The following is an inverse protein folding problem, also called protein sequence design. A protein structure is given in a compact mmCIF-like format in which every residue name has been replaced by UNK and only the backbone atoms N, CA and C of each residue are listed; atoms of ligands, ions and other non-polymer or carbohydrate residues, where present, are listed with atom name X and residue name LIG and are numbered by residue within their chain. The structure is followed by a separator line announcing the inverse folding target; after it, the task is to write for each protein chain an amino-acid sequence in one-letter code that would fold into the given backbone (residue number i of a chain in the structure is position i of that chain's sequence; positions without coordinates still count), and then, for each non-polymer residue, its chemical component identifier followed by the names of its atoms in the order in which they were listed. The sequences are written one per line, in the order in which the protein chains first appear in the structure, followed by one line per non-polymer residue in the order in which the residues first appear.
data_IF_472462313246
#
_entry.id   IF_472462313246
#
_cell.length_a   1.000
_cell.length_b   1.000
_cell.length_c   1.000
_cell.angle_alpha   90.00
_cell.angle_beta   90.00
_cell.angle_gamma   90.00
#
_symmetry.space_group_name_H-M   'P 1'
#
loop_
_entity.id
_entity.type
_entity.pdbx_description
1 polymer ?
#
# COMPACT_ATOMS: atom_id res chain seq x y z
N UNK A 1 77.87 16.04 -31.60
CA UNK A 1 77.16 14.99 -30.61
C UNK A 1 77.24 16.39 -29.30
N UNK A 2 75.96 17.38 -28.81
CA UNK A 2 75.33 17.61 -28.03
C UNK A 2 73.56 17.35 -28.52
N UNK A 3 73.20 16.49 -27.15
CA UNK A 3 71.94 16.58 -27.29
C UNK A 3 70.51 17.59 -26.68
N UNK A 4 69.30 17.28 -27.10
CA UNK A 4 67.90 17.71 -26.32
C UNK A 4 68.22 18.99 -26.27
N UNK A 5 66.75 19.81 -26.46
CA UNK A 5 65.05 19.04 -26.58
C UNK A 5 63.61 19.90 -26.61
N UNK A 6 63.23 19.49 -27.52
CA UNK A 6 61.97 19.96 -27.64
C UNK A 6 60.55 20.21 -26.90
N UNK A 7 60.65 21.04 -26.08
CA UNK A 7 59.16 20.48 -24.78
C UNK A 7 57.88 21.18 -25.13
N UNK A 8 57.58 19.46 -25.18
CA UNK A 8 55.99 19.75 -25.74
C UNK A 8 55.28 19.40 -24.71
N UNK A 9 54.80 21.04 -24.54
CA UNK A 9 53.56 21.07 -23.25
C UNK A 9 52.51 20.49 -23.16
N UNK A 10 51.83 19.34 -23.04
CA UNK A 10 50.77 19.05 -22.77
C UNK A 10 49.81 19.35 -21.76
N UNK A 11 48.93 20.43 -22.35
CA UNK A 11 47.92 20.59 -21.35
C UNK A 11 46.41 19.95 -21.46
N UNK A 12 46.40 18.80 -20.09
CA UNK A 12 45.41 18.31 -19.71
C UNK A 12 44.03 18.63 -19.25
N UNK A 13 43.07 19.34 -20.39
CA UNK A 13 41.83 19.52 -19.66
C UNK A 13 41.00 18.53 -19.04
N UNK A 14 41.40 18.30 -17.78
CA UNK A 14 39.97 17.46 -16.68
C UNK A 14 38.54 17.88 -17.11
N UNK A 15 37.83 17.02 -17.67
CA UNK A 15 36.47 17.83 -17.61
C UNK A 15 35.73 17.03 -16.26
N UNK A 16 35.44 17.70 -15.45
CA UNK A 16 34.74 17.52 -14.20
C UNK A 16 33.43 17.03 -14.96
N UNK A 17 33.44 15.24 -15.14
CA UNK A 17 31.95 14.88 -14.73
C UNK A 17 31.28 14.99 -13.53
N UNK A 18 30.23 15.85 -13.52
CA UNK A 18 29.17 16.44 -12.57
C UNK A 18 28.28 14.95 -12.75
N UNK A 19 28.26 14.25 -11.97
CA UNK A 19 27.44 13.19 -11.81
C UNK A 19 26.61 13.67 -11.83
N UNK A 20 24.63 13.79 -12.23
CA UNK A 20 23.92 13.68 -12.40
C UNK A 20 23.31 13.23 -11.01
N UNK A 21 22.14 13.83 -10.02
CA UNK A 21 21.76 13.19 -8.46
C UNK A 21 20.75 12.33 -8.87
N UNK A 22 21.19 10.89 -8.44
CA UNK A 22 20.07 9.84 -8.78
C UNK A 22 18.79 10.62 -8.25
N UNK A 23 17.95 10.40 -8.97
CA UNK A 23 16.25 9.90 -8.50
C UNK A 23 15.56 9.15 -7.89
N UNK A 24 15.09 9.26 -6.95
CA UNK A 24 13.99 8.13 -6.66
C UNK A 24 13.11 7.80 -7.73
N UNK A 25 12.86 6.43 -7.96
CA UNK A 25 12.04 6.09 -9.11
C UNK A 25 11.11 4.72 -8.95
N UNK A 26 9.91 5.30 -7.71
CA UNK A 26 8.87 3.93 -7.73
C UNK A 26 7.83 4.08 -8.91
N UNK A 27 7.94 3.37 -9.48
CA UNK A 27 7.20 3.01 -10.98
C UNK A 27 5.70 2.33 -10.20
N UNK A 28 4.51 2.95 -10.40
CA UNK A 28 2.97 2.54 -10.15
C UNK A 28 2.83 1.53 -10.87
N UNK A 29 1.94 0.57 -11.06
CA UNK A 29 1.01 -0.31 -11.84
C UNK A 29 0.14 -0.84 -11.09
N UNK A 30 -0.78 -1.03 -11.75
CA UNK A 30 -2.39 -1.26 -11.27
C UNK A 30 -2.79 -2.85 -12.15
N UNK A 31 -3.35 -3.08 -11.42
CA UNK A 31 -3.61 -4.70 -11.91
C UNK A 31 -5.09 -4.56 -11.42
N UNK A 32 -5.83 -4.62 -12.50
CA UNK A 32 -7.46 -4.96 -12.03
C UNK A 32 -8.12 -6.08 -12.49
N UNK A 33 -6.92 -7.59 -12.46
CA UNK A 33 -7.79 -8.75 -13.13
C UNK A 33 -8.72 -9.50 -11.78
N UNK A 34 -8.37 -8.87 -10.79
CA UNK A 34 -9.38 -9.48 -9.83
C UNK A 34 -10.35 -8.63 -9.31
N UNK A 35 -11.52 -8.39 -9.36
CA UNK A 35 -12.45 -7.67 -9.23
C UNK A 35 -13.27 -7.45 -8.11
N UNK A 36 -13.16 -7.26 -6.72
CA UNK A 36 -14.62 -6.87 -5.95
C UNK A 36 -15.56 -5.63 -6.02
N UNK A 37 -16.57 -6.01 -5.26
CA UNK A 37 -17.89 -4.93 -5.35
C UNK A 37 -17.98 -4.36 -4.01
N UNK A 38 -18.45 -3.66 -3.79
CA UNK A 38 -18.48 -2.31 -2.36
C UNK A 38 -20.14 -1.73 -2.40
N UNK A 39 -20.54 -1.74 -1.54
CA UNK A 39 -22.33 -1.40 -1.81
C UNK A 39 -21.84 0.38 -1.55
N UNK A 40 -20.89 0.81 -1.32
CA UNK A 40 -20.81 2.48 -1.39
C UNK A 40 -18.92 2.59 -0.61
N UNK A 41 -18.90 3.54 -0.36
CA UNK A 41 -17.39 4.43 0.32
C UNK A 41 -18.40 5.44 1.42
N UNK A 42 -17.77 5.36 2.59
CA UNK A 42 -18.22 6.31 3.74
C UNK A 42 -17.90 7.86 3.26
N UNK A 43 -17.19 8.15 2.56
CA UNK A 43 -17.15 9.56 1.97
C UNK A 43 -15.03 9.42 1.58
N UNK A 44 -15.00 10.79 0.84
CA UNK A 44 -13.78 10.67 0.78
C UNK A 44 -12.75 11.54 1.75
N UNK A 45 -12.92 11.22 2.56
CA UNK A 45 -11.43 11.80 3.50
C UNK A 45 -11.22 10.77 5.29
N UNK A 46 -10.29 10.26 4.96
CA UNK A 46 -10.08 9.20 5.18
C UNK A 46 -8.48 9.60 6.39
N UNK A 47 -8.63 9.01 7.71
CA UNK A 47 -7.95 9.40 8.89
C UNK A 47 -6.93 8.53 9.14
N UNK A 48 -5.63 8.34 9.94
CA UNK A 48 -5.12 7.27 10.66
C UNK A 48 -6.14 6.77 11.79
N UNK A 49 -6.89 7.16 12.27
CA UNK A 49 -7.93 6.31 13.03
C UNK A 49 -8.98 5.67 12.30
N UNK A 50 -9.02 5.89 10.96
CA UNK A 50 -10.37 5.25 9.92
C UNK A 50 -10.00 3.88 9.63
N UNK A 51 -8.48 3.29 9.85
CA UNK A 51 -8.26 2.46 8.94
C UNK A 51 -8.26 1.07 9.86
N UNK A 52 -8.94 0.66 11.08
CA UNK A 52 -8.76 -0.08 11.81
C UNK A 52 -9.04 -1.40 11.16
N UNK A 53 -8.25 -2.15 11.48
CA UNK A 53 -7.61 -3.44 11.07
C UNK A 53 -6.65 -3.54 9.61
N UNK A 54 -6.89 -2.64 9.07
CA UNK A 54 -5.71 -2.24 7.34
C UNK A 54 -4.55 -3.58 8.07
N UNK A 55 -4.61 -4.61 7.35
CA UNK A 55 -3.17 -5.32 7.55
C UNK A 55 -2.25 -4.69 6.87
N UNK A 56 -1.29 -4.94 7.79
CA UNK A 56 0.28 -4.22 7.15
C UNK A 56 1.63 -4.87 7.64
N UNK A 57 2.20 -5.41 6.27
CA UNK A 57 3.22 -6.62 6.25
C UNK A 57 4.35 -5.89 5.65
N UNK A 58 5.79 -5.50 6.44
CA UNK A 58 7.10 -5.24 6.27
C UNK A 58 7.94 -6.48 5.99
N UNK A 59 8.57 -6.49 4.79
CA UNK A 59 9.55 -7.34 4.49
C UNK A 59 11.05 -6.91 4.55
N UNK A 60 12.37 -6.93 5.57
CA UNK A 60 13.20 -6.92 5.10
C UNK A 60 14.40 -7.69 5.15
N UNK A 61 15.69 -7.11 4.47
CA UNK A 61 17.09 -7.30 4.40
C UNK A 61 17.50 -8.13 5.05
N UNK A 62 17.40 -7.77 6.61
CA UNK A 62 18.07 -8.52 7.80
C UNK A 62 17.16 -10.32 7.78
N UNK A 63 16.34 -10.40 6.85
CA UNK A 63 15.12 -11.49 7.46
C UNK A 63 14.21 -11.38 8.36
N UNK A 64 14.05 -10.32 8.99
CA UNK A 64 13.09 -10.09 9.68
C UNK A 64 11.65 -9.85 8.13
N UNK A 65 10.66 -10.58 8.66
CA UNK A 65 8.80 -9.90 8.24
C UNK A 65 8.00 -9.84 9.06
N UNK A 66 6.80 -9.03 8.88
CA UNK A 66 6.30 -9.03 10.62
C UNK A 66 4.84 -8.59 9.63
N UNK A 67 3.68 -9.21 10.07
CA UNK A 67 2.21 -8.52 9.55
C UNK A 67 1.64 -8.31 10.96
N UNK A 68 1.49 -6.89 11.20
CA UNK A 68 0.32 -6.38 12.02
C UNK A 68 -0.68 -5.49 11.47
N UNK A 69 -1.85 -5.29 12.44
CA UNK A 69 -2.98 -4.50 12.50
C UNK A 69 -2.87 -3.27 12.76
N UNK A 70 -3.18 -2.81 11.54
CA UNK A 70 -3.55 -1.26 11.86
C UNK A 70 -4.55 -0.59 13.18
N UNK A 71 -4.34 -0.08 14.36
CA UNK A 71 -5.17 0.62 15.08
C UNK A 71 -5.10 1.91 15.17
N UNK A 72 -6.31 2.67 15.32
CA UNK A 72 -6.32 4.17 16.18
C UNK A 72 -5.48 4.43 17.37
N UNK A 73 -4.64 5.42 17.11
CA UNK A 73 -3.73 5.81 18.32
C UNK A 73 -3.82 7.46 18.75
N UNK A 74 -5.13 7.45 18.23
CA UNK A 74 -5.38 9.46 18.82
C UNK A 74 -6.77 9.66 17.73
N UNK A 75 -7.27 10.65 17.65
CA UNK A 75 -8.87 10.93 16.89
C UNK A 75 -8.52 10.96 15.68
N UNK A 76 -7.17 11.15 14.70
CA UNK A 76 -7.43 11.44 13.66
C UNK A 76 -5.43 10.79 13.06
N UNK A 77 -5.70 9.58 14.20
CA UNK A 77 -3.88 9.35 14.13
C UNK A 77 -4.16 7.73 14.01
N UNK A 78 -3.38 7.01 13.05
CA UNK A 78 -3.29 5.26 13.52
C UNK A 78 -2.06 4.98 12.71
N UNK A 79 -1.89 3.48 13.31
CA UNK A 79 -0.44 3.05 12.80
C UNK A 79 -0.22 1.75 13.38
N UNK A 80 0.53 0.90 12.89
CA UNK A 80 1.36 -0.32 13.95
C UNK A 80 2.64 0.49 13.99
N UNK A 81 3.06 -0.58 15.50
CA UNK A 81 4.68 -0.83 16.03
C UNK A 81 4.55 -2.42 16.06
N UNK A 82 6.43 -1.92 15.38
CA UNK A 82 6.78 -3.69 14.99
C UNK A 82 7.65 -3.32 15.78
N UNK A 83 8.65 -4.41 15.47
CA UNK A 83 9.79 -5.09 16.08
C UNK A 83 11.05 -4.37 15.19
N UNK A 84 11.42 -2.76 15.74
CA UNK A 84 12.16 -2.39 15.12
C UNK A 84 12.06 -1.02 14.39
N UNK A 85 10.49 -1.27 13.96
CA UNK A 85 10.03 -0.66 12.91
C UNK A 85 8.67 -0.04 13.10
N UNK A 86 8.06 1.53 12.83
CA UNK A 86 6.66 1.52 12.91
C UNK A 86 6.36 2.18 12.05
N UNK A 87 4.54 2.22 11.34
CA UNK A 87 4.28 2.66 10.22
C UNK A 87 2.99 3.83 10.82
N UNK A 88 3.25 5.14 10.41
CA UNK A 88 1.45 5.86 10.78
C UNK A 88 1.43 6.77 9.98
N UNK A 89 0.17 7.29 10.18
CA UNK A 89 -0.81 8.69 9.29
C UNK A 89 -1.25 9.43 10.85
N UNK A 90 -1.12 10.33 10.57
CA UNK A 90 -2.05 11.53 11.28
C UNK A 90 -2.60 12.60 10.33
N UNK A 91 -3.80 13.05 10.51
CA UNK A 91 -4.98 14.03 9.67
C UNK A 91 -5.31 12.75 8.55
N UNK A 92 -5.55 13.97 7.24
CA UNK A 92 -6.40 13.12 6.48
C UNK A 92 -5.15 12.56 5.54
N UNK A 93 -6.02 11.13 4.71
CA UNK A 93 -4.44 10.64 3.61
C UNK A 93 -4.22 11.03 2.77
N UNK A 94 -5.31 11.73 1.90
CA UNK A 94 -5.45 12.51 0.88
C UNK A 94 -3.94 13.30 1.01
N UNK A 95 -3.55 14.21 2.03
CA UNK A 95 -2.29 14.97 2.00
C UNK A 95 -1.49 15.24 3.18
N UNK A 96 -2.08 14.03 4.50
CA UNK A 96 -0.83 13.53 4.85
C UNK A 96 0.28 12.45 4.49
N UNK A 97 1.22 12.97 5.18
CA UNK A 97 2.01 11.61 4.87
C UNK A 97 2.07 10.55 6.20
N UNK A 98 2.72 9.54 4.89
CA UNK A 98 2.55 8.24 6.29
C UNK A 98 4.26 8.19 6.57
N UNK A 99 4.43 7.76 7.82
CA UNK A 99 5.83 7.87 8.14
C UNK A 99 5.62 6.43 8.84
N UNK A 100 6.82 6.27 7.76
CA UNK A 100 7.44 5.08 8.29
C UNK A 100 9.05 5.31 9.05
N UNK A 101 9.02 4.24 10.19
CA UNK A 101 10.17 4.69 11.17
C UNK A 101 11.24 3.37 11.45
N UNK A 102 12.52 3.66 11.68
CA UNK A 102 13.09 2.73 12.22
C UNK A 102 13.22 3.18 13.24
N UNK A 103 12.95 2.09 14.56
CA UNK A 103 13.02 2.30 15.53
C UNK A 103 14.09 1.88 16.84
N UNK A 104 14.60 0.69 16.03
CA UNK A 104 15.85 -0.23 16.63
C UNK A 104 16.80 0.55 15.98
N UNK A 105 17.15 1.49 14.65
CA UNK A 105 18.55 1.65 13.91
C UNK A 105 18.44 0.71 12.72
N UNK A 106 19.52 0.76 11.94
CA UNK A 106 20.11 -0.46 11.46
C UNK A 106 19.66 -1.71 11.08
N UNK A 107 19.37 -2.37 12.13
CA UNK A 107 19.35 -3.38 12.55
C UNK A 107 18.39 -5.08 12.19
N UNK A 108 17.78 -4.17 11.40
CA UNK A 108 16.33 -5.36 10.75
C UNK A 108 16.84 -4.89 9.44
N UNK A 109 17.72 -4.22 8.83
CA UNK A 109 17.87 -4.16 7.27
C UNK A 109 17.19 -3.16 7.11
N UNK A 110 17.55 -3.16 5.38
CA UNK A 110 16.42 -2.10 4.84
C UNK A 110 14.71 -3.14 4.39
N UNK A 111 14.29 -1.85 3.90
CA UNK A 111 12.92 -2.24 3.80
C UNK A 111 12.73 -2.70 2.22
N UNK A 112 12.55 -3.96 2.27
CA UNK A 112 12.06 -5.01 0.75
C UNK A 112 11.04 -4.61 0.02
N UNK A 113 9.86 -4.87 1.26
CA UNK A 113 8.63 -4.80 0.72
C UNK A 113 7.93 -4.34 1.84
N UNK A 114 6.72 -3.41 1.66
CA UNK A 114 5.45 -2.84 2.82
C UNK A 114 4.39 -3.40 1.90
N UNK A 115 3.43 -4.10 2.51
CA UNK A 115 2.21 -4.62 1.60
C UNK A 115 1.19 -4.13 2.33
N UNK A 116 0.43 -2.92 1.94
CA UNK A 116 -0.77 -2.72 2.45
C UNK A 116 -2.00 -3.12 2.34
N UNK A 117 -2.90 -4.21 2.99
CA UNK A 117 -3.96 -5.02 2.46
C UNK A 117 -5.01 -4.51 3.46
N UNK A 118 -6.49 -4.12 2.69
CA UNK A 118 -7.60 -3.75 2.83
C UNK A 118 -8.46 -4.95 2.95
N UNK A 119 -8.17 -5.96 2.14
CA UNK A 119 -8.70 -7.17 1.48
C UNK A 119 -9.98 -8.47 2.45
N UNK A 120 -8.85 -8.39 3.66
CA UNK A 120 -9.35 -9.48 4.47
C UNK A 120 -11.24 -8.73 5.58
N UNK A 121 -11.84 -9.57 5.47
CA UNK A 121 -13.02 -9.52 6.94
C UNK A 121 -12.84 -8.88 7.46
N UNK A 122 -13.18 -7.88 8.05
CA UNK A 122 -12.97 -6.54 8.70
C UNK A 122 -11.89 -5.16 8.99
N UNK A 123 -11.35 -5.56 7.43
CA UNK A 123 -10.77 -4.32 6.79
C UNK A 123 -11.49 -3.99 5.98
N UNK A 124 -11.57 -2.43 6.15
CA UNK A 124 -12.23 -1.80 5.10
C UNK A 124 -11.37 -0.39 4.23
N UNK A 125 -10.62 -0.49 4.43
CA UNK A 125 -9.58 0.82 3.70
C UNK A 125 -9.38 0.36 2.49
N UNK A 126 -9.40 1.40 1.84
CA UNK A 126 -9.46 1.13 0.40
C UNK A 126 -8.25 2.00 -0.60
N UNK A 127 -7.44 1.85 -0.76
CA UNK A 127 -6.76 2.76 -2.10
C UNK A 127 -6.65 3.27 -2.96
N UNK A 128 -7.47 4.72 -3.11
CA UNK A 128 -7.81 5.76 -4.11
C UNK A 128 -7.02 5.96 -4.55
N UNK A 129 -6.93 5.95 -5.98
CA UNK A 129 -5.37 6.17 -6.54
C UNK A 129 -5.85 7.70 -7.88
N UNK A 130 -4.91 8.28 -8.35
CA UNK A 130 -4.90 9.29 -8.78
C UNK A 130 -5.73 9.38 -10.31
N UNK A 131 -6.50 8.33 -10.79
CA UNK A 131 -6.20 8.05 -12.70
C UNK A 131 -7.19 6.29 -12.63
N UNK A 132 -7.79 6.46 -13.29
CA UNK A 132 -8.50 7.45 -14.30
C UNK A 132 -9.34 8.37 -13.79
N UNK A 133 -9.41 9.60 -14.22
CA UNK A 133 -10.53 10.95 -14.09
C UNK A 133 -11.56 10.96 -15.30
N UNK A 134 -12.39 11.16 -14.56
CA UNK A 134 -13.38 10.23 -13.65
C UNK A 134 -13.13 9.04 -13.75
N UNK A 135 -13.03 8.38 -12.46
CA UNK A 135 -12.99 6.87 -12.22
C UNK A 135 -14.12 6.56 -11.69
N UNK A 136 -14.06 5.39 -10.93
CA UNK A 136 -15.64 4.53 -10.65
C UNK A 136 -16.57 5.34 -10.37
N UNK A 137 -18.06 5.56 -10.80
CA UNK A 137 -18.81 6.15 -10.57
C UNK A 137 -19.42 5.55 -9.16
N UNK A 138 -19.57 7.33 -7.92
CA UNK A 138 -19.69 6.59 -7.06
C UNK A 138 -17.85 7.50 -6.14
N UNK A 139 -16.59 6.88 -7.01
CA UNK A 139 -15.72 7.45 -6.25
C UNK A 139 -15.52 8.72 -6.58
N UNK A 140 -14.18 9.52 -5.45
CA UNK A 140 -13.51 10.67 -6.00
C UNK A 140 -12.41 10.86 -6.70
N UNK A 141 -11.66 11.70 -6.44
CA UNK A 141 -10.10 11.76 -7.24
C UNK A 141 -9.21 11.57 -5.96
N UNK A 142 -8.56 10.31 -6.21
CA UNK A 142 -7.41 10.25 -5.18
C UNK A 142 -6.28 10.39 -5.64
N UNK A 143 -5.05 9.50 -4.75
CA UNK A 143 -3.79 9.90 -5.09
C UNK A 143 -2.58 8.76 -5.19
N UNK A 144 -2.30 8.35 -5.88
CA UNK A 144 -0.80 6.82 -5.93
C UNK A 144 -0.33 7.58 -5.04
N UNK A 145 0.53 6.26 -5.18
CA UNK A 145 1.74 6.18 -4.05
C UNK A 145 3.14 7.14 -4.60
N UNK A 146 3.49 7.80 -3.73
CA UNK A 146 4.38 8.84 -4.06
C UNK A 146 5.45 8.60 -2.98
N UNK A 147 6.78 8.64 -3.31
CA UNK A 147 7.45 8.30 -1.96
C UNK A 147 7.62 10.53 -1.87
N UNK A 148 7.50 10.57 -0.63
CA UNK A 148 7.63 12.12 -0.14
C UNK A 148 9.05 12.69 0.84
N UNK A 149 9.83 12.03 1.38
CA UNK A 149 10.97 12.02 2.24
C UNK A 149 11.73 11.20 3.02
N UNK A 150 12.90 11.09 2.62
CA UNK A 150 13.93 10.11 3.56
C UNK A 150 14.46 9.67 2.56
N UNK A 151 14.03 9.31 1.44
CA UNK A 151 14.49 7.12 0.81
C UNK A 151 14.72 8.36 -0.70
N UNK A 152 16.04 9.03 -0.60
CA UNK A 152 16.89 9.28 -1.56
C UNK A 152 17.61 8.44 -2.53
N UNK A 153 17.42 7.89 -3.64
CA UNK A 153 17.79 6.49 -4.58
C UNK A 153 16.98 5.57 -4.49
N UNK A 154 16.03 5.59 -3.80
CA UNK A 154 14.94 3.94 -3.80
C UNK A 154 14.57 4.40 -4.90
N UNK A 155 14.33 2.58 -5.35
CA UNK A 155 13.94 2.73 -6.74
C UNK A 155 12.90 1.24 -6.22
N UNK A 156 11.98 0.72 -7.33
CA UNK A 156 11.06 -0.07 -7.37
C UNK A 156 9.54 0.01 -7.95
N UNK A 157 8.79 -0.66 -7.46
CA UNK A 157 7.02 -0.80 -7.77
C UNK A 157 6.32 -0.65 -6.91
N UNK A 158 5.13 0.19 -6.91
CA UNK A 158 4.32 0.45 -6.30
C UNK A 158 3.10 -0.68 -6.99
N UNK A 159 2.74 -1.66 -6.55
CA UNK A 159 1.38 -2.04 -7.62
C UNK A 159 0.29 -2.63 -6.56
N UNK A 160 -0.64 -1.70 -6.95
CA UNK A 160 -2.10 -1.98 -7.05
C UNK A 160 -2.98 -3.29 -7.37
N UNK A 161 -3.55 -3.75 -6.49
CA UNK A 161 -4.23 -4.93 -6.80
C UNK A 161 -5.39 -5.32 -6.55
N UNK A 162 -6.63 -5.98 -6.76
CA UNK A 162 -8.22 -6.30 -6.33
C UNK A 162 -8.73 -5.12 -6.67
N UNK A 163 -8.58 -4.73 -7.70
CA UNK A 163 -9.51 -3.62 -7.99
C UNK A 163 -11.14 -3.38 -7.73
N UNK A 164 -11.56 -2.38 -7.36
CA UNK A 164 -12.77 -2.09 -6.53
C UNK A 164 -14.21 -1.47 -7.79
N UNK A 165 -15.35 -2.07 -7.62
CA UNK A 165 -16.34 -1.47 -8.38
C UNK A 165 -17.02 -0.91 -6.89
N UNK A 166 -17.75 0.27 -7.45
CA UNK A 166 -18.73 0.36 -6.46
C UNK A 166 -20.43 0.13 -7.20
N UNK A 167 -21.14 -0.43 -6.50
CA UNK A 167 -22.30 -1.66 -6.98
C UNK A 167 -23.77 -0.20 -7.28
N UNK A 168 -23.86 -0.50 -8.04
CA UNK A 168 -23.90 -1.24 -9.72
C UNK A 168 -22.63 -1.40 -10.83
N UNK A 169 -22.23 -0.57 -10.04
CA UNK A 169 -20.84 0.60 -11.17
C UNK A 169 -19.24 -0.73 -11.48
N UNK A 170 -19.20 -1.33 -12.59
CA UNK A 170 -18.10 -1.43 -12.17
C UNK A 170 -17.02 -1.38 -12.26
N UNK A 171 -15.49 -1.72 -11.38
CA UNK A 171 -13.92 -0.71 -11.56
C UNK A 171 -13.52 0.03 -12.41
N UNK A 172 -13.33 0.93 -12.25
CA UNK A 172 -12.51 1.90 -14.05
C UNK A 172 -11.40 1.69 -13.65
N UNK A 173 -10.61 1.20 -12.34
CA UNK A 173 -9.19 1.16 -11.97
C UNK A 173 -8.82 2.25 -11.46
N UNK A 174 -9.47 3.09 -10.58
CA UNK A 174 -9.20 3.45 -9.58
C UNK A 174 -8.71 3.16 -8.24
N UNK A 175 -9.89 2.47 -7.92
CA UNK A 175 -10.16 1.69 -6.30
C UNK A 175 -9.57 0.38 -6.44
N UNK A 176 -8.95 0.44 -5.08
CA UNK A 176 -8.03 -0.89 -4.82
C UNK A 176 -7.82 -1.31 -4.07
N UNK A 177 -8.00 -2.80 -2.96
CA UNK A 177 -7.84 -3.05 -1.90
C UNK A 177 -6.39 -3.52 -0.98
N UNK A 178 -5.80 -3.40 -2.24
CA UNK A 178 -4.02 -4.03 -1.63
C UNK A 178 -3.28 -3.14 -2.73
N UNK A 179 -2.40 -2.31 -1.81
CA UNK A 179 -0.98 -1.72 -2.24
C UNK A 179 -0.27 -2.80 -1.76
N UNK A 180 1.04 -3.38 -2.36
CA UNK A 180 2.18 -3.53 -2.44
C UNK A 180 3.71 -2.79 -3.09
N UNK A 181 3.86 -2.01 -2.08
CA UNK A 181 5.16 -1.17 -2.85
C UNK A 181 6.84 -2.43 -2.73
N UNK A 182 7.30 -2.61 -3.62
CA UNK A 182 8.60 -3.29 -3.84
C UNK A 182 9.81 -2.20 -4.24
N UNK A 183 10.53 -2.22 -3.23
CA UNK A 183 11.94 -1.77 -3.65
C UNK A 183 12.80 -2.88 -4.20
N UNK A 184 13.76 -2.14 -5.21
CA UNK A 184 15.02 -2.81 -6.06
C UNK A 184 15.75 -3.40 -5.00
N UNK A 185 16.44 -4.62 -5.38
CA UNK A 185 17.51 -5.03 -4.88
C UNK A 185 18.66 -3.76 -4.01
N UNK A 186 18.52 -3.81 -2.64
CA UNK A 186 19.77 -2.56 -2.10
C UNK A 186 19.29 -0.88 -2.17
N UNK A 187 18.10 -1.26 -2.70
CA UNK A 187 17.46 0.92 -2.75
C UNK A 187 16.61 0.68 -1.90
N UNK A 188 16.19 -0.05 -1.29
CA UNK A 188 14.94 0.31 -0.21
C UNK A 188 15.46 1.28 0.79
N UNK A 189 14.76 1.87 1.77
CA UNK A 189 14.98 2.66 2.92
C UNK A 189 15.48 1.67 4.50
N UNK A 190 16.45 2.08 4.77
CA UNK A 190 17.57 1.96 6.00
C UNK A 190 17.15 2.98 6.91
N UNK A 191 16.40 3.89 7.09
CA UNK A 191 16.42 5.04 7.34
C UNK A 191 14.67 5.86 7.73
N UNK A 192 14.39 6.57 8.48
CA UNK A 192 13.05 7.36 8.21
C UNK A 192 12.56 7.61 7.09
N UNK A 193 11.59 7.32 6.75
CA UNK A 193 11.26 8.07 5.18
C UNK A 193 9.63 8.10 5.35
N UNK A 194 8.95 8.54 4.54
CA UNK A 194 7.54 9.15 3.83
C UNK A 194 7.21 8.82 2.56
N UNK A 195 5.76 8.36 2.74
CA UNK A 195 5.38 8.73 1.42
C UNK A 195 3.99 9.21 1.25
N UNK A 196 3.40 9.53 0.19
CA UNK A 196 1.84 10.01 0.30
C UNK A 196 1.07 8.80 -0.53
N UNK A 197 -0.14 8.41 0.12
CA UNK A 197 -1.08 7.36 -0.29
C UNK A 197 -2.69 7.49 0.24
N UNK A 198 -3.47 7.97 -0.82
CA UNK A 198 -4.55 8.31 -0.59
C UNK A 198 -5.88 6.87 -0.05
N UNK A 199 -6.51 7.14 0.90
CA UNK A 199 -7.49 6.20 1.21
C UNK A 199 -8.64 6.57 1.37
N UNK A 200 -9.11 5.38 0.99
CA UNK A 200 -11.04 5.22 1.59
C UNK A 200 -11.51 4.19 2.36
N UNK A 201 -12.68 4.32 2.79
CA UNK A 201 -13.30 3.23 3.30
C UNK A 201 -14.37 2.37 3.05
N UNK A 202 -14.80 1.65 3.14
CA UNK A 202 -15.86 1.05 2.80
C UNK A 202 -17.62 1.40 3.66
N UNK A 203 -18.33 1.88 3.05
CA UNK A 203 -19.32 2.09 3.72
C UNK A 203 -20.15 0.88 4.88
N UNK A 204 -19.36 -0.20 4.70
CA UNK A 204 -19.95 -1.28 5.47
C UNK A 204 -19.22 -1.35 6.85
N UNK A 205 -17.79 0.10 7.13
CA UNK A 205 -17.46 0.31 8.46
C UNK A 205 -18.58 1.05 9.36
N UNK A 206 -19.69 1.43 8.61
CA UNK A 206 -20.21 2.67 9.55
C UNK A 206 -21.77 1.53 10.36
N UNK A 207 -21.82 0.66 9.06
CA UNK A 207 -23.24 -0.39 9.59
C UNK A 207 -22.78 -1.20 10.50
N UNK A 208 -21.01 -1.51 10.72
CA UNK A 208 -20.88 -2.69 11.76
C UNK A 208 -21.06 -4.03 10.92
N UNK A 209 -19.92 -4.30 10.37
CA UNK A 209 -19.51 -5.45 9.22
C UNK A 209 -20.24 -6.91 10.37
N UNK A 210 -21.34 -7.02 9.71
CA UNK A 210 -22.64 -8.41 10.40
C UNK A 210 -22.21 -9.71 9.48
N UNK A 211 -21.18 -10.48 9.46
CA UNK A 211 -20.88 -11.50 8.78
C UNK A 211 -22.18 -11.92 8.30
N UNK A 212 -22.45 -12.11 7.08
CA UNK A 212 -23.68 -12.72 6.61
C UNK A 212 -23.96 -14.09 7.47
N UNK A 213 -24.45 -14.39 8.49
CA UNK A 213 -25.01 -15.25 9.25
C UNK A 213 -24.75 -16.80 8.65
N UNK A 214 -24.05 -17.77 8.98
CA UNK A 214 -23.98 -19.16 8.71
C UNK A 214 -25.46 -19.79 8.90
N UNK A 215 -26.86 -18.96 8.84
CA UNK A 215 -28.26 -18.89 8.92
C UNK A 215 -27.73 -19.70 7.27
N UNK A 216 -27.40 -19.50 6.43
CA UNK A 216 -27.62 -19.56 4.76
C UNK A 216 -27.00 -21.10 5.17
N UNK A 217 -25.89 -21.53 5.70
CA UNK A 217 -25.14 -23.08 5.60
C UNK A 217 -26.33 -23.99 6.68
N UNK A 218 -26.64 -23.41 7.51
CA UNK A 218 -27.84 -23.91 8.65
C UNK A 218 -28.91 -23.88 7.51
N UNK A 219 -29.22 -23.67 7.17
CA UNK A 219 -30.66 -23.97 6.05
C UNK A 219 -30.71 -24.48 4.94
N UNK A 220 -29.16 -24.20 4.21
CA UNK A 220 -29.00 -25.85 3.39
C UNK A 220 -28.97 -26.94 4.12
N UNK A 221 -27.92 -27.64 4.96
CA UNK A 221 -28.33 -28.59 5.92
C UNK A 221 -29.32 -28.49 6.66
N UNK A 222 -30.24 -27.55 7.10
CA UNK A 222 -31.39 -28.49 7.53
C UNK A 222 -32.35 -28.93 5.87
N UNK A 223 -32.17 -28.02 4.82
CA UNK A 223 -33.24 -28.77 3.63
C UNK A 223 -32.54 -30.19 3.43
N UNK A 224 -30.77 -30.04 3.53
CA UNK A 224 -30.68 -31.63 2.86
C UNK A 224 -30.99 -32.73 4.01
N UNK A 225 -31.05 -32.56 4.65
CA UNK A 225 -31.98 -33.19 6.56
C UNK A 225 -32.83 -33.69 5.95
N UNK A 226 -33.75 -32.58 5.65
CA UNK A 226 -35.01 -32.60 5.11
C UNK A 226 -35.57 -33.82 4.03
N UNK A 227 -34.77 -33.36 2.90
CA UNK A 227 -35.11 -34.52 1.70
C UNK A 227 -33.96 -36.36 2.07
N UNK A 228 -33.20 -35.99 2.96
CA UNK A 228 -32.70 -37.47 2.87
C UNK A 228 -34.02 -38.06 3.74
N UNK A 229 -34.46 -37.64 5.06
CA UNK A 229 -35.59 -37.85 5.73
C UNK A 229 -36.40 -38.49 5.22
N UNK A 230 -37.02 -38.30 3.86
CA UNK A 230 -38.02 -38.62 2.64
C UNK A 230 -37.58 -39.60 2.21
N UNK A 231 -36.81 -40.03 1.78
CA UNK A 231 -35.96 -41.03 1.39
C UNK A 231 -35.86 -42.16 1.77
N UNK A 232 -35.89 -42.38 3.36
CA UNK A 232 -36.02 -43.51 4.00
C UNK A 232 -37.34 -44.04 4.56
N UNK A 233 -38.36 -43.41 4.17
CA UNK A 233 -40.02 -43.20 4.53
C UNK A 233 -40.97 -43.93 2.94
N UNK A 234 -40.07 -44.16 2.30
CA UNK A 234 -40.39 -44.78 0.87
C UNK A 234 -39.84 -45.88 0.76
#
# INVERSE_FOLDING_TARGET
MRHATLGAAILATAALLTAAPSQSAVVVSKDSTTVNLIPGLTGFATTGADMDNLRVTAAFSGGLTQTLNWAATGPTSGGVTGTGWSLSVTGDTFSAPWVFSFTNGNGIGRLNTLTLDGSEFGQVTIFDTDAPSPGTNGSASGRDFTLDSGCAGCNGTAVYTRAIGIDPNAPEGDLFHVLTVSFDNGTGPSTNWSFIQDTDNDIRKEVGFVPEPSSQALVGIALLSLLGSRRRRA
#
